data_IF_371287613715
#
_entry.id   IF_371287613715
#
_cell.length_a   1.000
_cell.length_b   1.000
_cell.length_c   1.000
_cell.angle_alpha   90.00
_cell.angle_beta   90.00
_cell.angle_gamma   90.00
#
_symmetry.space_group_name_H-M   'P 1'
#
loop_
_entity.id
_entity.type
_entity.pdbx_description
1 polymer ?
#
# COMPACT_ATOMS: atom_id res chain seq x y z
N UNK A 1 6.98 -26.08 -1.99
CA UNK A 1 7.26 -24.87 -1.02
C UNK A 1 7.20 -23.49 -1.56
N UNK A 2 5.70 -22.31 -1.19
CA UNK A 2 4.90 -22.06 -1.54
C UNK A 2 5.76 -20.06 -1.43
N UNK A 3 7.00 -19.81 -1.62
CA UNK A 3 7.23 -18.40 -1.45
C UNK A 3 6.23 -17.15 -1.65
N UNK A 4 5.54 -17.55 -2.76
CA UNK A 4 5.14 -16.12 -2.76
C UNK A 4 3.22 -16.57 -3.09
N UNK A 5 2.47 -16.31 -1.99
CA UNK A 5 0.84 -16.37 -1.67
C UNK A 5 0.92 -14.65 -1.92
N UNK A 6 1.23 -13.62 -3.02
CA UNK A 6 0.91 -12.38 -2.97
C UNK A 6 -0.68 -12.59 -3.18
N UNK A 7 -1.47 -12.70 -2.77
CA UNK A 7 -3.15 -11.93 -3.31
C UNK A 7 -3.28 -11.05 -3.89
N UNK A 8 -3.60 -10.93 -5.01
CA UNK A 8 -4.22 -9.54 -5.67
C UNK A 8 -5.28 -8.94 -4.57
N UNK A 9 -4.67 -7.77 -4.43
CA UNK A 9 -5.30 -6.83 -3.49
C UNK A 9 -5.99 -5.74 -4.42
N UNK A 10 -6.86 -5.70 -5.36
CA UNK A 10 -7.20 -4.11 -5.62
C UNK A 10 -8.15 -3.93 -4.50
N UNK A 11 -7.39 -2.37 -4.18
CA UNK A 11 -7.86 -1.46 -3.23
C UNK A 11 -8.33 -0.40 -3.83
N UNK A 12 -9.60 -1.26 -4.28
CA UNK A 12 -10.45 -0.05 -5.28
C UNK A 12 -10.67 1.54 -4.30
N UNK A 13 -9.81 2.79 -4.65
CA UNK A 13 -10.57 4.15 -3.56
C UNK A 13 -11.50 4.36 -4.54
N UNK A 14 -12.57 4.26 -4.09
CA UNK A 14 -13.91 5.33 -4.50
C UNK A 14 -13.35 6.78 -4.33
N UNK A 15 -13.67 7.17 -6.10
CA UNK A 15 -13.72 8.69 -5.99
C UNK A 15 -14.61 8.67 -6.18
N UNK A 16 -15.76 9.34 -5.85
CA UNK A 16 -17.13 9.99 -6.55
C UNK A 16 -17.20 11.11 -6.27
N UNK A 17 -17.63 11.35 -7.78
CA UNK A 17 -17.67 12.61 -8.29
C UNK A 17 -18.71 13.39 -7.62
N UNK A 18 -19.08 14.12 -7.36
CA UNK A 18 -20.57 15.40 -7.13
C UNK A 18 -20.66 16.86 -8.36
N UNK A 19 -21.81 16.54 -7.93
CA UNK A 19 -22.77 17.53 -8.37
C UNK A 19 -22.93 18.77 -7.65
N UNK A 20 -23.32 19.64 -7.13
CA UNK A 20 -23.72 20.24 -5.90
C UNK A 20 -25.05 21.15 -6.44
N UNK A 21 -26.17 20.53 -5.65
CA UNK A 21 -27.60 21.20 -6.56
C UNK A 21 -27.92 21.34 -4.23
N UNK A 22 -28.05 22.26 -3.75
CA UNK A 22 -28.73 23.56 -3.21
C UNK A 22 -29.95 22.71 -2.26
N UNK A 23 -29.13 22.51 -0.89
CA UNK A 23 -30.03 23.74 -0.35
C UNK A 23 -29.66 24.00 1.25
N UNK A 24 -29.27 25.28 1.30
CA UNK A 24 -29.66 26.29 2.53
C UNK A 24 -29.41 25.54 4.05
N UNK A 25 -28.05 25.53 4.70
CA UNK A 25 -28.23 26.04 6.35
C UNK A 25 -27.86 24.57 6.84
N UNK A 26 -26.80 23.29 6.04
CA UNK A 26 -26.55 22.87 6.77
C UNK A 26 -24.76 23.17 7.29
N UNK A 27 -24.59 22.98 7.96
CA UNK A 27 -22.74 23.26 8.83
C UNK A 27 -22.01 23.33 7.85
N UNK A 28 -21.50 24.57 7.31
CA UNK A 28 -20.31 24.85 6.27
C UNK A 28 -18.81 24.16 6.77
N UNK A 29 -18.60 23.54 7.91
CA UNK A 29 -18.03 23.14 8.31
C UNK A 29 -17.74 21.72 7.95
N UNK A 30 -19.12 20.77 8.00
CA UNK A 30 -19.07 19.21 7.33
C UNK A 30 -19.10 19.41 5.55
N UNK A 31 -19.02 20.25 5.24
CA UNK A 31 -19.01 20.44 3.90
C UNK A 31 -18.00 21.10 3.41
N UNK A 32 -16.82 21.47 3.90
CA UNK A 32 -15.58 21.96 4.17
C UNK A 32 -14.55 20.71 4.58
N UNK A 33 -15.07 19.67 5.18
CA UNK A 33 -14.62 18.53 5.51
C UNK A 33 -14.48 17.70 4.53
N UNK A 34 -15.90 17.33 3.88
CA UNK A 34 -16.06 16.80 2.65
C UNK A 34 -15.07 17.30 1.73
N UNK A 35 -14.61 18.11 1.26
CA UNK A 35 -13.92 18.75 0.34
C UNK A 35 -12.56 18.73 0.28
N UNK A 36 -11.78 19.05 1.74
CA UNK A 36 -10.46 18.11 2.16
C UNK A 36 -10.49 16.87 2.30
N UNK A 37 -11.25 15.90 2.61
CA UNK A 37 -11.41 14.70 2.54
C UNK A 37 -11.25 13.88 0.53
N UNK A 38 -12.12 14.69 0.33
CA UNK A 38 -11.95 14.27 -0.98
C UNK A 38 -10.69 14.71 -1.98
N UNK A 39 -9.63 15.84 -1.58
CA UNK A 39 -8.41 15.92 -1.72
C UNK A 39 -7.44 15.11 -1.26
N UNK A 40 -7.99 14.37 -0.03
CA UNK A 40 -6.66 13.05 0.31
C UNK A 40 -6.92 12.21 -0.45
N UNK A 41 -8.50 11.57 -0.84
CA UNK A 41 -8.44 10.81 -2.02
C UNK A 41 -7.82 10.64 -3.30
N UNK A 42 -8.12 12.13 -3.79
CA UNK A 42 -7.23 12.38 -4.92
C UNK A 42 -5.80 12.26 -4.84
N UNK A 43 -5.10 12.86 -3.81
CA UNK A 43 -3.71 12.40 -3.32
C UNK A 43 -3.03 10.81 -3.31
N UNK A 44 -4.15 10.28 -3.23
CA UNK A 44 -3.97 8.60 -2.54
C UNK A 44 -3.84 8.05 -4.34
N UNK A 45 -4.21 9.01 -5.32
CA UNK A 45 -4.51 7.84 -6.60
C UNK A 45 -3.57 7.19 -7.90
N UNK A 46 -1.85 7.77 -6.84
CA UNK A 46 -0.39 7.88 -7.61
C UNK A 46 -0.28 6.15 -6.88
N UNK A 47 -0.88 6.43 -5.10
CA UNK A 47 -0.68 4.97 -5.11
C UNK A 47 -1.07 3.88 -5.22
N UNK A 48 -2.94 4.41 -5.91
CA UNK A 48 -3.50 3.54 -6.50
C UNK A 48 -2.88 3.02 -7.65
N UNK A 49 -2.22 3.45 -8.62
CA UNK A 49 -1.45 3.79 -10.00
C UNK A 49 -0.06 2.61 -9.87
N UNK A 50 0.31 2.96 -8.82
CA UNK A 50 1.71 1.84 -8.38
C UNK A 50 1.37 0.30 -8.34
N UNK A 51 0.21 -0.12 -7.66
CA UNK A 51 -0.09 -1.41 -7.02
C UNK A 51 -0.32 -2.08 -8.36
N UNK A 52 -0.66 -1.97 -9.26
CA UNK A 52 -0.58 -3.17 -10.43
C UNK A 52 0.97 -3.22 -11.23
N UNK A 53 1.25 -2.13 -11.20
CA UNK A 53 2.56 -2.32 -12.11
C UNK A 53 3.61 -3.51 -10.96
N UNK A 54 3.19 -3.10 -9.47
CA UNK A 54 4.05 -3.73 -8.64
C UNK A 54 3.84 -5.20 -8.39
N UNK A 55 2.47 -5.22 -8.61
CA UNK A 55 2.22 -6.69 -8.70
C UNK A 55 2.62 -7.54 -10.11
N UNK A 56 2.98 -6.83 -11.11
CA UNK A 56 3.17 -7.54 -12.27
C UNK A 56 4.50 -8.04 -12.16
N UNK A 57 5.53 -7.10 -11.65
CA UNK A 57 6.99 -7.48 -11.75
C UNK A 57 7.68 -7.93 -10.33
N UNK A 58 6.64 -8.11 -9.21
CA UNK A 58 6.60 -9.15 -8.76
C UNK A 58 6.08 -10.70 -9.45
N UNK A 59 5.58 -10.68 -9.99
CA UNK A 59 5.29 -12.01 -10.66
C UNK A 59 6.50 -12.23 -11.83
N UNK A 60 6.98 -11.66 -12.55
CA UNK A 60 8.57 -11.32 -13.06
C UNK A 60 9.47 -11.89 -12.47
N UNK A 61 9.61 -11.48 -10.96
CA UNK A 61 10.31 -12.35 -10.69
C UNK A 61 10.36 -13.49 -10.06
N UNK A 62 9.27 -13.81 -9.54
CA UNK A 62 8.99 -15.06 -9.60
C UNK A 62 9.84 -16.08 -10.23
N UNK A 63 8.93 -15.49 -11.76
CA UNK A 63 9.05 -16.61 -12.63
C UNK A 63 10.75 -16.69 -13.24
N UNK A 64 11.62 -15.53 -12.61
CA UNK A 64 12.93 -15.64 -12.52
C UNK A 64 13.44 -16.57 -11.82
N UNK A 65 13.14 -16.59 -10.82
CA UNK A 65 13.26 -17.01 -9.65
C UNK A 65 13.14 -18.58 -9.48
N UNK A 66 12.27 -19.11 -10.45
CA UNK A 66 11.78 -20.02 -10.70
C UNK A 66 12.53 -20.74 -11.89
N UNK A 67 12.84 -19.97 -12.62
CA UNK A 67 13.68 -20.73 -13.61
C UNK A 67 15.49 -21.06 -12.99
N UNK A 68 15.73 -20.06 -11.97
CA UNK A 68 17.03 -19.98 -11.58
C UNK A 68 17.43 -21.64 -10.74
N UNK A 69 16.27 -21.64 -10.37
CA UNK A 69 16.32 -22.91 -9.21
C UNK A 69 15.60 -24.36 -10.06
N UNK A 70 15.16 -23.90 -11.40
CA UNK A 70 15.29 -25.05 -12.47
C UNK A 70 16.72 -25.75 -13.33
N UNK A 71 17.65 -24.60 -13.17
CA UNK A 71 19.02 -24.76 -13.40
C UNK A 71 19.83 -25.68 -12.35
N UNK A 72 20.90 -26.35 -13.06
CA UNK A 72 21.84 -27.42 -12.30
C UNK A 72 23.16 -26.42 -12.12
N UNK A 73 23.55 -26.58 -11.31
CA UNK A 73 24.76 -26.31 -10.93
C UNK A 73 26.24 -26.02 -12.21
N UNK A 74 25.96 -26.68 -13.65
CA UNK A 74 26.94 -26.37 -14.29
C UNK A 74 26.51 -24.98 -15.20
N UNK A 75 25.24 -24.42 -15.17
CA UNK A 75 24.95 -23.59 -15.60
C UNK A 75 24.83 -22.28 -14.83
N UNK A 76 25.70 -22.08 -13.83
CA UNK A 76 26.09 -21.00 -13.16
C UNK A 76 26.13 -19.56 -14.08
N UNK A 77 26.75 -19.54 -14.89
CA UNK A 77 26.57 -18.62 -16.17
C UNK A 77 24.99 -17.63 -16.38
N UNK A 78 24.67 -18.88 -16.32
CA UNK A 78 22.55 -18.50 -16.73
C UNK A 78 22.06 -18.01 -15.78
N UNK A 79 22.56 -18.57 -14.24
CA UNK A 79 22.56 -17.99 -13.01
C UNK A 79 22.39 -16.65 -12.78
N UNK A 80 23.43 -16.47 -13.01
CA UNK A 80 24.79 -15.56 -13.15
C UNK A 80 23.27 -13.83 -13.64
N UNK A 81 23.19 -14.41 -15.17
CA UNK A 81 22.11 -13.39 -15.96
C UNK A 81 20.81 -13.26 -14.98
N UNK A 82 20.35 -14.80 -15.34
CA UNK A 82 19.25 -14.30 -14.47
C UNK A 82 19.03 -13.49 -13.25
N UNK A 83 19.94 -13.52 -12.17
CA UNK A 83 20.04 -12.64 -11.27
C UNK A 83 20.55 -11.30 -11.03
N UNK A 84 21.41 -11.00 -12.52
CA UNK A 84 20.75 -9.50 -12.73
C UNK A 84 19.41 -9.03 -13.34
N UNK A 85 18.81 -9.87 -14.38
CA UNK A 85 17.49 -9.55 -14.33
C UNK A 85 16.52 -9.10 -13.41
N UNK A 86 16.52 -10.17 -12.11
CA UNK A 86 15.99 -9.94 -10.94
C UNK A 86 16.16 -8.89 -10.26
N UNK A 87 17.72 -8.40 -9.70
CA UNK A 87 17.91 -7.39 -9.73
C UNK A 87 17.52 -5.96 -10.30
N UNK A 88 17.75 -6.04 -11.43
CA UNK A 88 16.82 -4.84 -12.17
C UNK A 88 15.46 -4.74 -11.73
N UNK A 89 14.81 -5.49 -12.04
CA UNK A 89 13.73 -6.13 -10.88
C UNK A 89 13.37 -5.25 -9.78
N UNK A 90 13.81 -5.86 -8.93
CA UNK A 90 13.98 -5.19 -7.71
C UNK A 90 14.25 -3.84 -7.29
N UNK A 91 15.59 -3.29 -7.94
CA UNK A 91 15.26 -1.42 -8.62
C UNK A 91 13.91 -1.18 -9.03
N UNK A 92 13.14 -1.56 -9.99
CA UNK A 92 12.01 -1.10 -10.43
C UNK A 92 11.18 -1.19 -9.36
N UNK A 93 11.08 -2.20 -8.17
CA UNK A 93 9.70 -2.48 -7.32
C UNK A 93 10.09 -0.86 -6.27
N UNK A 94 11.84 -1.11 -5.84
CA UNK A 94 12.07 0.10 -5.13
C UNK A 94 10.97 1.61 -5.55
N UNK A 95 11.32 1.97 -6.81
CA UNK A 95 10.86 3.03 -7.71
C UNK A 95 9.49 3.13 -7.28
N UNK A 96 9.15 2.11 -7.47
CA UNK A 96 7.61 1.90 -7.44
C UNK A 96 6.85 2.18 -5.79
N UNK A 97 7.14 1.50 -5.03
CA UNK A 97 7.45 1.90 -3.46
C UNK A 97 7.40 3.07 -2.93
N UNK A 98 8.83 3.77 -3.53
CA UNK A 98 8.77 5.22 -3.05
C UNK A 98 7.35 5.93 -4.01
N UNK A 99 7.02 6.10 -4.87
CA UNK A 99 6.35 6.73 -5.44
C UNK A 99 4.62 6.31 -4.44
N UNK A 100 4.52 5.06 -4.39
CA UNK A 100 3.58 4.88 -2.99
C UNK A 100 3.46 5.44 -1.56
N UNK A 101 4.68 5.36 -1.28
CA UNK A 101 5.43 6.01 -0.11
C UNK A 101 4.72 7.73 -0.22
N UNK A 102 5.51 8.59 -1.48
CA UNK A 102 5.14 9.67 -1.15
C UNK A 102 3.42 10.22 -1.79
N UNK A 103 2.90 9.71 -2.14
CA UNK A 103 1.55 9.36 -2.27
C UNK A 103 1.30 9.39 -1.19
N UNK A 104 0.86 8.67 -0.11
CA UNK A 104 0.64 8.83 1.21
C UNK A 104 0.96 9.96 2.07
N UNK A 105 2.10 10.23 1.89
CA UNK A 105 2.61 11.05 2.84
C UNK A 105 1.89 13.22 1.79
N UNK A 106 1.54 12.86 0.81
CA UNK A 106 0.89 14.03 0.49
C UNK A 106 -0.89 13.83 0.79
N UNK A 107 -1.18 12.63 0.89
CA UNK A 107 -2.36 12.07 1.26
C UNK A 107 -2.51 12.64 2.78
N UNK A 108 -1.57 12.12 3.63
CA UNK A 108 -1.26 12.30 5.17
C UNK A 108 -1.43 14.15 5.63
N UNK A 109 0.02 14.71 4.29
CA UNK A 109 -0.64 15.78 4.31
C UNK A 109 -2.06 16.97 4.01
N UNK A 110 -2.47 16.67 3.47
CA UNK A 110 -3.91 16.78 2.99
C UNK A 110 -4.91 16.66 4.33
N UNK A 111 -5.21 15.29 4.82
CA UNK A 111 -5.70 15.00 5.79
C UNK A 111 -5.29 15.95 7.17
N UNK A 112 -4.19 16.51 7.28
CA UNK A 112 -4.17 17.31 8.70
C UNK A 112 -4.98 18.84 8.66
N UNK A 113 -5.19 19.23 7.17
CA UNK A 113 -5.81 20.30 6.90
C UNK A 113 -7.21 19.81 7.62
N UNK A 114 -7.65 18.42 7.52
CA UNK A 114 -9.24 18.38 8.07
C UNK A 114 -9.70 18.12 9.67
N UNK A 115 -8.55 18.31 10.06
CA UNK A 115 -8.39 18.23 11.73
C UNK A 115 -9.02 19.45 12.06
N UNK A 116 -8.47 20.56 11.83
CA UNK A 116 -8.82 21.59 12.42
C UNK A 116 -10.40 22.16 12.08
N UNK A 117 -10.82 21.74 10.81
CA UNK A 117 -12.40 21.75 10.08
C UNK A 117 -13.25 20.70 10.83
N UNK A 118 -13.05 19.52 11.23
CA UNK A 118 -13.20 18.73 12.34
C UNK A 118 -13.97 19.28 13.50
N UNK A 119 -13.02 19.97 14.33
CA UNK A 119 -13.07 20.84 15.90
C UNK A 119 -13.86 21.65 15.24
N UNK A 120 -14.20 22.14 14.21
CA UNK A 120 -15.48 23.74 14.29
C UNK A 120 -16.83 22.60 13.70
N UNK A 121 -16.77 21.33 13.84
CA UNK A 121 -18.33 20.67 13.46
C UNK A 121 -18.95 21.06 14.86
N UNK A 122 -20.31 21.48 14.92
CA UNK A 122 -21.10 21.72 16.44
C UNK A 122 -21.85 20.47 16.74
N UNK A 123 -22.19 19.94 15.40
CA UNK A 123 -23.37 18.62 15.65
C UNK A 123 -22.80 17.65 15.64
N UNK A 124 -23.35 16.81 17.68
CA UNK A 124 -22.38 16.10 17.96
C UNK A 124 -22.50 14.57 17.40
N UNK A 125 -24.12 14.35 16.34
CA UNK A 125 -23.62 13.04 15.69
C UNK A 125 -22.63 13.00 14.53
N UNK A 126 -22.69 14.29 13.68
CA UNK A 126 -21.83 14.21 12.87
C UNK A 126 -20.14 14.34 13.37
N UNK A 127 -20.05 14.68 14.87
CA UNK A 127 -18.78 15.06 15.22
C UNK A 127 -18.14 13.76 15.52
N UNK A 128 -19.36 12.85 16.03
CA UNK A 128 -18.80 11.56 16.85
C UNK A 128 -18.27 10.55 15.10
N UNK A 129 -18.82 11.03 14.25
CA UNK A 129 -18.72 10.48 13.02
C UNK A 129 -17.46 10.57 12.62
N UNK A 130 -16.96 11.92 11.96
CA UNK A 130 -16.10 12.61 11.77
C UNK A 130 -14.67 12.03 12.82
N UNK A 131 -14.90 11.41 14.36
CA UNK A 131 -14.05 11.59 15.36
C UNK A 131 -13.63 9.86 14.83
N UNK A 132 -14.75 8.69 14.59
CA UNK A 132 -14.57 7.66 14.73
C UNK A 132 -13.35 7.41 12.91
N UNK A 133 -13.59 8.08 11.67
CA UNK A 133 -13.43 8.29 10.92
C UNK A 133 -11.54 8.79 10.98
N UNK A 134 -11.75 9.69 11.44
CA UNK A 134 -10.32 10.47 11.95
C UNK A 134 -9.31 9.21 12.79
N UNK A 135 -9.73 8.36 13.53
CA UNK A 135 -8.85 7.12 14.09
C UNK A 135 -8.50 6.72 13.31
N UNK A 136 -9.55 5.62 12.55
CA UNK A 136 -9.13 4.92 11.57
C UNK A 136 -8.20 5.66 10.66
N UNK A 137 -8.15 6.84 9.81
CA UNK A 137 -7.57 7.10 8.95
C UNK A 137 -6.00 7.39 9.99
N UNK A 138 -5.92 7.80 10.92
CA UNK A 138 -4.47 7.67 11.55
C UNK A 138 -3.85 6.05 11.81
N UNK A 139 -4.57 5.83 11.92
CA UNK A 139 -4.21 3.49 12.38
C UNK A 139 -3.65 3.96 10.92
N UNK A 140 -4.65 3.74 9.82
CA UNK A 140 -3.92 3.00 8.30
C UNK A 140 -2.89 3.93 7.78
N UNK A 141 -2.80 4.88 8.23
CA UNK A 141 -1.37 5.72 7.55
C UNK A 141 -0.17 4.86 8.74
N UNK A 142 -0.41 4.57 10.13
CA UNK A 142 0.28 4.11 10.91
C UNK A 142 1.08 2.67 10.14
N UNK A 143 -0.04 2.38 9.18
CA UNK A 143 0.09 0.37 9.41
C UNK A 143 0.45 0.74 7.92
N UNK A 144 0.28 1.38 6.81
CA UNK A 144 1.04 1.43 5.72
C UNK A 144 2.69 2.26 6.11
N UNK A 145 2.60 2.88 6.72
CA UNK A 145 4.27 2.92 7.26
C UNK A 145 4.96 1.88 7.51
N UNK A 146 4.62 0.97 8.28
CA UNK A 146 4.67 -0.54 8.75
C UNK A 146 5.00 -0.93 7.64
N UNK A 147 3.97 -1.07 6.40
CA UNK A 147 3.69 -1.81 5.08
C UNK A 147 4.84 -1.19 4.78
N UNK A 148 5.51 -0.68 4.40
CA UNK A 148 6.42 0.17 3.44
C UNK A 148 8.12 -0.18 3.67
N UNK A 149 7.75 -0.17 5.27
CA UNK A 149 9.16 -0.41 5.88
C UNK A 149 9.40 -2.09 5.76
N UNK A 150 8.41 -3.08 6.12
CA UNK A 150 8.17 -3.91 5.70
C UNK A 150 8.86 -4.77 4.42
N UNK A 151 8.36 -4.01 3.40
CA UNK A 151 8.19 -4.37 2.20
C UNK A 151 9.44 -3.52 1.44
N UNK A 152 10.00 -3.05 1.86
CA UNK A 152 11.55 -2.39 1.81
C UNK A 152 12.44 -3.50 2.48
N UNK A 153 12.44 -3.63 3.50
CA UNK A 153 13.54 -4.98 3.96
C UNK A 153 12.95 -6.10 3.42
N UNK A 154 12.04 -6.86 2.72
CA UNK A 154 11.91 -8.00 1.97
C UNK A 154 12.53 -7.54 0.47
N UNK A 155 12.88 -5.96 0.03
CA UNK A 155 13.37 -5.97 -1.38
C UNK A 155 14.99 -6.24 -1.04
N UNK A 156 15.28 -5.49 0.44
CA UNK A 156 16.97 -5.55 0.38
C UNK A 156 17.36 -7.36 0.49
N UNK A 157 16.09 -8.04 1.43
CA UNK A 157 16.35 -9.20 1.41
C UNK A 157 16.65 -10.55 -0.16
N UNK A 158 15.69 -9.64 -0.49
CA UNK A 158 15.63 -10.59 -2.09
C UNK A 158 17.47 -9.84 -2.75
N UNK A 159 17.42 -8.83 -2.80
CA UNK A 159 19.00 -8.26 -3.30
C UNK A 159 20.03 -9.28 -2.97
N UNK A 160 20.14 -9.53 -1.79
CA UNK A 160 20.65 -10.33 -0.84
C UNK A 160 20.71 -11.46 -1.29
N UNK A 161 19.51 -12.39 -1.74
CA UNK A 161 19.33 -13.90 -2.35
C UNK A 161 19.95 -13.77 -3.96
N UNK A 162 19.77 -12.87 -4.70
CA UNK A 162 20.38 -12.97 -5.95
C UNK A 162 21.89 -12.35 -6.18
N UNK A 163 22.62 -11.70 -5.18
CA UNK A 163 23.94 -11.54 -4.75
C UNK A 163 24.66 -13.18 -4.48
N UNK A 164 23.62 -13.55 -3.44
CA UNK A 164 24.46 -15.18 -3.25
C UNK A 164 24.36 -16.13 -4.07
N UNK A 165 23.52 -15.88 -5.05
CA UNK A 165 23.42 -16.80 -6.26
C UNK A 165 24.48 -16.79 -6.96
N UNK A 166 24.82 -15.26 -7.32
CA UNK A 166 25.57 -15.07 -8.19
C UNK A 166 27.30 -15.79 -7.72
N UNK A 167 26.97 -15.85 -6.50
CA UNK A 167 28.32 -16.33 -5.91
C UNK A 167 28.28 -18.54 -6.24
N UNK A 168 29.38 -18.48 -6.97
CA UNK A 168 29.42 -20.02 -7.48
C UNK A 168 29.91 -20.90 -6.03
N UNK A 169 30.47 -20.08 -4.98
CA UNK A 169 30.74 -20.73 -3.86
C UNK A 169 29.80 -20.61 -2.83
N UNK A 170 28.99 -20.82 -3.03
CA UNK A 170 27.60 -20.45 -2.01
C UNK A 170 26.97 -21.69 -1.47
N UNK A 171 27.30 -21.74 -0.05
CA UNK A 171 27.13 -23.30 0.71
C UNK A 171 25.75 -23.34 0.59
N UNK A 172 24.77 -24.44 0.39
CA UNK A 172 23.32 -24.39 0.20
C UNK A 172 22.81 -24.29 2.05
N UNK A 173 23.77 -24.31 2.44
CA UNK A 173 23.04 -23.92 4.59
C UNK A 173 22.40 -22.98 4.49
N UNK A 174 23.72 -21.51 3.85
CA UNK A 174 23.80 -20.31 3.69
C UNK A 174 22.25 -19.90 3.09
N UNK A 175 22.18 -20.35 1.68
CA UNK A 175 21.07 -20.15 0.89
C UNK A 175 19.58 -20.68 1.49
N UNK A 176 19.51 -21.74 2.21
CA UNK A 176 18.03 -22.07 2.82
C UNK A 176 18.17 -21.04 3.93
N UNK A 177 19.33 -20.97 5.04
CA UNK A 177 18.73 -19.87 6.03
C UNK A 177 18.12 -18.82 5.51
N UNK A 178 19.11 -18.01 4.72
CA UNK A 178 18.81 -17.01 4.14
C UNK A 178 16.86 -16.99 3.59
N UNK A 179 16.74 -18.14 2.58
CA UNK A 179 15.37 -18.04 2.09
C UNK A 179 14.29 -18.56 3.21
N UNK A 180 14.87 -18.80 4.17
CA UNK A 180 13.94 -19.40 5.70
C UNK A 180 13.83 -17.41 6.38
N UNK A 181 14.79 -17.29 6.58
CA UNK A 181 14.75 -15.23 6.89
C UNK A 181 13.45 -14.50 5.95
N UNK A 182 14.27 -14.51 4.70
CA UNK A 182 13.33 -14.33 3.97
C UNK A 182 11.98 -14.39 3.70
N UNK A 183 11.28 -15.49 3.71
CA UNK A 183 9.91 -15.91 3.89
C UNK A 183 9.22 -15.42 5.13
N UNK A 184 9.82 -15.18 6.08
CA UNK A 184 9.32 -14.78 7.15
C UNK A 184 9.38 -13.14 7.04
N UNK A 185 9.96 -12.50 6.32
CA UNK A 185 9.92 -11.15 5.73
C UNK A 185 8.79 -10.74 5.59
N UNK A 186 8.91 -11.66 4.13
CA UNK A 186 7.21 -11.39 3.58
C UNK A 186 6.43 -12.02 4.55
N UNK A 187 5.90 -12.31 5.25
CA UNK A 187 5.02 -12.83 5.87
C UNK A 187 4.28 -11.65 6.71
N UNK A 188 5.37 -10.64 7.51
CA UNK A 188 5.18 -9.88 7.86
C UNK A 188 4.39 -8.49 7.27
N UNK A 189 5.05 -8.46 5.71
CA UNK A 189 4.72 -8.10 4.31
C UNK A 189 2.77 -8.06 4.51
N UNK A 190 2.97 -9.59 4.36
CA UNK A 190 1.38 -10.05 4.24
C UNK A 190 0.75 -9.46 5.50
N UNK A 191 0.99 -9.68 6.46
CA UNK A 191 0.35 -9.29 8.11
C UNK A 191 -0.43 -7.95 7.84
N UNK A 192 0.82 -6.92 7.45
CA UNK A 192 0.64 -5.67 7.46
C UNK A 192 -0.15 -5.04 5.93
N UNK A 193 -0.48 -5.71 5.30
CA UNK A 193 -0.99 -5.46 4.25
C UNK A 193 -2.70 -6.22 4.47
N UNK A 194 -2.79 -7.06 4.53
CA UNK A 194 -4.02 -7.49 4.98
C UNK A 194 -4.57 -6.28 6.05
N UNK A 195 -3.79 -5.86 7.52
CA UNK A 195 -4.10 -5.00 8.56
C UNK A 195 -4.69 -3.47 7.25
N UNK A 196 -3.66 -3.11 6.57
CA UNK A 196 -3.80 -2.30 5.80
C UNK A 196 -5.01 -2.27 5.18
N UNK A 197 -5.49 -3.24 4.32
CA UNK A 197 -6.61 -3.24 3.64
C UNK A 197 -7.60 -3.26 4.67
N UNK A 198 -7.77 -3.82 5.63
CA UNK A 198 -9.40 -3.45 6.56
C UNK A 198 -9.46 -2.46 7.26
N UNK A 199 -8.07 -1.31 7.50
CA UNK A 199 -8.21 -0.30 7.89
C UNK A 199 -9.27 0.75 6.16
N UNK A 200 -8.32 0.19 5.56
CA UNK A 200 -8.73 1.17 4.11
C UNK A 200 -10.06 1.28 3.97
N UNK A 201 -10.69 -0.29 3.85
CA UNK A 201 -12.30 -1.04 3.97
C UNK A 201 -13.14 -0.09 4.98
N UNK A 202 -12.81 0.49 6.02
CA UNK A 202 -13.68 0.62 7.06
C UNK A 202 -13.33 2.14 7.29
N UNK A 203 -12.17 2.78 6.58
CA UNK A 203 -12.13 3.91 6.40
C UNK A 203 -13.51 4.63 5.15
N UNK A 204 -13.25 3.91 4.07
CA UNK A 204 -14.40 4.15 2.98
C UNK A 204 -15.75 3.86 3.70
N UNK A 205 -15.91 3.05 4.68
CA UNK A 205 -17.15 2.60 5.15
C UNK A 205 -17.70 4.05 6.54
N UNK A 206 -16.58 3.99 6.90
CA UNK A 206 -16.95 5.43 7.65
C UNK A 206 -17.05 6.96 7.03
N UNK A 207 -15.92 7.29 6.12
CA UNK A 207 -16.48 8.32 5.21
C UNK A 207 -18.09 8.26 4.71
N UNK A 208 -18.40 7.17 4.23
CA UNK A 208 -19.81 7.57 3.80
C UNK A 208 -20.69 7.54 4.96
N UNK A 209 -20.68 7.29 6.08
CA UNK A 209 -21.03 7.41 7.28
C UNK A 209 -21.56 8.81 7.62
N UNK A 210 -20.29 9.41 7.67
CA UNK A 210 -19.99 10.42 8.08
C UNK A 210 -20.95 11.61 7.09
N UNK A 211 -21.04 11.22 5.42
CA UNK A 211 -20.79 12.25 4.51
C UNK A 211 -22.77 12.26 4.55
N UNK A 212 -23.48 10.51 4.93
CA UNK A 212 -25.13 10.47 5.33
C UNK A 212 -25.18 11.22 6.02
N UNK A 213 -24.58 11.30 7.51
CA UNK A 213 -25.06 11.88 8.68
C UNK A 213 -25.03 13.60 8.31
N UNK A 214 -24.04 14.22 7.51
CA UNK A 214 -23.92 15.54 7.26
C UNK A 214 -25.00 15.91 6.03
N UNK A 215 -25.43 14.58 5.69
CA UNK A 215 -26.60 15.35 4.81
C UNK A 215 -25.94 15.77 2.92
N UNK A 216 -24.96 15.19 2.95
CA UNK A 216 -24.19 15.09 1.75
C UNK A 216 -24.71 14.55 0.74
N UNK A 217 -25.51 14.81 -0.72
CA UNK A 217 -25.84 13.99 -1.34
C UNK A 217 -24.55 13.56 -2.11
N UNK A 218 -24.93 11.80 -1.74
CA UNK A 218 -24.20 11.44 -2.74
C UNK A 218 -24.96 10.74 -3.66
N UNK A 219 -25.03 11.28 -5.00
CA UNK A 219 -25.54 10.84 -6.24
C UNK A 219 -24.35 9.83 -6.84
N UNK A 220 -24.64 8.68 -6.92
CA UNK A 220 -24.02 7.09 -7.95
C UNK A 220 -23.45 8.12 -9.01
#
# INVERSE_FOLDING_TARGET
MSIFRITNILVSVLAVGFLLTGCVSKEKSAERLYQVLEKVVKAEKEFEEQQEPLVALEKEEKEIYNQIMALGMKQHEEIVKLSDDALSIIDKRRDHLQKEIDSINDSKTEFKKAEEIKNEIKDSAQKRKADDLFEIMRNRYKVHKQLAKEYSSALDSDKDLYLMLKNESISYDKLEAHVTRLNTTYQKVYDANEEFNELTAQYNEKKLEFYKEAGLNLEK
#
